data_IF_506585479645
#
_entry.id   IF_506585479645
#
_cell.length_a   1.000
_cell.length_b   1.000
_cell.length_c   1.000
_cell.angle_alpha   90.00
_cell.angle_beta   90.00
_cell.angle_gamma   90.00
#
_symmetry.space_group_name_H-M   'P 1'
#
loop_
_entity.id
_entity.type
_entity.pdbx_description
1 polymer ?
#
# COMPACT_ATOMS: atom_id res chain seq x y z
N UNK A 1 -15.67 10.39 -3.78
CA UNK A 1 -14.71 10.56 -2.29
C UNK A 1 -14.37 11.91 -2.07
N UNK A 2 -14.84 12.13 -0.39
CA UNK A 2 -14.05 13.30 0.19
C UNK A 2 -13.11 13.07 0.60
N UNK A 3 -11.98 14.10 0.58
CA UNK A 3 -10.87 13.72 0.73
C UNK A 3 -10.74 13.41 2.93
N UNK A 4 -9.95 12.11 2.63
CA UNK A 4 -10.07 11.89 3.94
C UNK A 4 -8.85 13.04 4.70
N UNK A 5 -9.77 13.77 5.61
CA UNK A 5 -8.72 14.64 6.38
C UNK A 5 -8.09 14.21 7.55
N UNK A 6 -7.15 13.80 7.87
CA UNK A 6 -6.01 13.89 8.59
C UNK A 6 -5.96 14.28 9.75
N UNK A 7 -5.70 14.23 10.64
CA UNK A 7 -5.00 14.90 11.63
C UNK A 7 -3.85 14.84 11.67
N UNK A 8 -2.93 16.80 11.86
CA UNK A 8 -1.41 16.25 12.45
C UNK A 8 -0.86 15.22 13.05
N UNK A 9 -1.49 14.79 14.06
CA UNK A 9 -1.26 13.85 14.87
C UNK A 9 -0.75 12.49 14.30
N UNK A 10 -1.89 11.78 13.49
CA UNK A 10 -2.19 10.88 12.40
C UNK A 10 -1.23 10.80 10.97
N UNK A 11 -0.92 11.85 10.81
CA UNK A 11 0.14 12.03 9.99
C UNK A 11 1.64 12.14 10.25
N UNK A 12 2.17 12.80 11.63
CA UNK A 12 3.17 12.64 12.31
C UNK A 12 3.34 10.98 12.24
N UNK A 13 2.37 10.62 13.23
CA UNK A 13 2.67 9.02 13.62
C UNK A 13 2.91 8.29 12.31
N UNK A 14 2.22 8.50 11.12
CA UNK A 14 2.16 7.68 9.97
C UNK A 14 3.69 7.70 9.10
N UNK A 15 3.86 8.86 9.21
CA UNK A 15 5.32 9.30 8.45
C UNK A 15 6.53 9.03 9.66
N UNK A 16 6.26 8.92 10.84
CA UNK A 16 7.55 8.58 11.74
C UNK A 16 7.55 7.06 11.26
N UNK A 17 6.50 6.45 11.92
CA UNK A 17 6.37 4.85 11.48
C UNK A 17 6.75 4.14 10.31
N UNK A 18 6.44 4.99 9.11
CA UNK A 18 6.85 4.58 8.02
C UNK A 18 8.25 5.09 7.69
N UNK A 19 9.01 6.22 8.17
CA UNK A 19 10.79 6.12 7.80
C UNK A 19 11.21 4.84 8.75
N UNK A 20 10.70 3.94 9.92
CA UNK A 20 11.44 3.50 10.32
C UNK A 20 11.44 2.03 9.72
N UNK A 21 10.00 1.27 8.77
CA UNK A 21 9.96 0.69 8.12
C UNK A 21 10.87 0.97 6.70
N UNK A 22 10.85 2.06 6.25
CA UNK A 22 11.41 2.56 5.24
C UNK A 22 13.27 2.07 5.29
N UNK A 23 13.69 2.72 6.46
CA UNK A 23 15.09 2.22 6.95
C UNK A 23 15.29 0.07 6.74
N UNK A 24 14.46 -0.26 7.07
CA UNK A 24 14.13 -1.71 7.37
C UNK A 24 13.37 -2.32 5.71
N UNK A 25 13.34 -1.12 4.76
CA UNK A 25 12.69 -1.66 3.73
C UNK A 25 12.71 -3.27 3.25
N UNK A 26 14.72 -3.34 3.04
CA UNK A 26 14.53 -4.97 2.36
C UNK A 26 13.98 -6.26 3.65
N UNK A 27 14.32 -5.92 4.34
CA UNK A 27 13.07 -6.86 5.62
C UNK A 27 11.45 -6.85 5.51
N UNK A 28 11.50 -5.79 5.32
CA UNK A 28 9.59 -5.06 5.20
C UNK A 28 9.16 -5.86 4.05
N UNK A 29 9.81 -5.57 2.93
CA UNK A 29 9.31 -6.46 1.97
C UNK A 29 9.27 -7.96 1.86
N UNK A 30 10.27 -8.20 2.12
CA UNK A 30 10.52 -10.04 2.56
C UNK A 30 9.27 -10.23 3.19
N UNK A 31 9.03 -9.56 4.28
CA UNK A 31 8.09 -10.43 4.95
C UNK A 31 6.85 -10.03 4.53
N UNK A 32 6.38 -8.97 4.06
CA UNK A 32 5.52 -8.40 3.03
C UNK A 32 5.07 -9.85 1.86
N UNK A 33 5.89 -10.32 1.24
CA UNK A 33 5.63 -10.84 0.31
C UNK A 33 5.81 -12.43 0.89
N UNK A 34 5.98 -12.47 1.57
CA UNK A 34 5.73 -14.19 2.44
C UNK A 34 4.27 -13.80 3.32
N UNK A 35 3.86 -12.78 4.07
CA UNK A 35 2.30 -12.70 3.71
C UNK A 35 1.18 -12.38 3.17
N UNK A 36 1.50 -12.25 1.82
CA UNK A 36 0.79 -12.16 0.70
C UNK A 36 0.18 -13.08 0.18
N UNK A 37 1.65 -14.22 -0.19
CA UNK A 37 1.74 -14.86 -0.57
C UNK A 37 1.06 -16.65 0.47
N UNK A 38 1.43 -16.42 1.19
CA UNK A 38 0.98 -17.04 2.52
C UNK A 38 -0.92 -17.14 2.23
N UNK A 39 -1.46 -15.95 2.65
CA UNK A 39 -2.77 -15.46 3.03
C UNK A 39 -3.15 -15.53 1.18
N UNK A 40 -2.63 -15.12 0.05
CA UNK A 40 -3.11 -15.06 -1.53
C UNK A 40 -2.29 -15.70 -2.35
N UNK A 41 -2.02 -17.31 -2.03
CA UNK A 41 -1.42 -18.15 -2.52
C UNK A 41 -1.85 -17.80 -4.64
N UNK A 42 -2.99 -17.52 -4.78
CA UNK A 42 -3.48 -17.69 -5.61
C UNK A 42 -2.42 -16.05 -6.73
N UNK A 43 -2.19 -15.29 -5.73
CA UNK A 43 -1.68 -14.34 -6.38
C UNK A 43 -0.26 -14.03 -6.93
N UNK A 44 0.46 -15.43 -6.48
CA UNK A 44 1.86 -15.75 -7.16
C UNK A 44 2.23 -15.75 -8.65
N UNK A 45 1.28 -15.87 -9.57
CA UNK A 45 1.44 -16.58 -11.00
C UNK A 45 1.47 -14.60 -11.32
N UNK A 46 0.72 -13.90 -10.91
CA UNK A 46 1.44 -12.57 -11.11
C UNK A 46 2.59 -11.98 -11.24
N UNK A 47 3.41 -12.54 -10.21
CA UNK A 47 5.15 -12.33 -10.04
C UNK A 47 5.80 -13.51 -10.36
N UNK A 48 5.17 -14.56 -11.32
CA UNK A 48 6.43 -15.66 -11.79
C UNK A 48 7.11 -14.95 -12.94
N UNK A 49 6.85 -13.47 -13.28
CA UNK A 49 7.88 -12.88 -14.50
C UNK A 49 8.50 -11.44 -13.97
N UNK A 50 8.39 -11.43 -12.51
CA UNK A 50 8.62 -9.98 -11.88
C UNK A 50 10.20 -10.50 -11.51
N UNK A 51 11.18 -9.59 -11.51
CA UNK A 51 12.65 -9.46 -10.59
C UNK A 51 12.19 -9.49 -9.52
N UNK A 52 11.83 -10.02 -8.41
CA UNK A 52 11.74 -9.61 -7.03
C UNK A 52 12.36 -8.79 -6.29
N UNK A 53 13.60 -8.38 -6.52
CA UNK A 53 14.47 -7.29 -6.78
C UNK A 53 14.11 -5.96 -6.52
N UNK A 54 13.70 -5.50 -7.42
CA UNK A 54 13.26 -4.27 -8.32
C UNK A 54 11.98 -4.27 -8.31
N UNK A 55 11.12 -5.23 -7.82
CA UNK A 55 9.81 -5.31 -7.74
C UNK A 55 9.48 -4.89 -6.25
N UNK A 56 10.53 -5.56 -5.35
CA UNK A 56 10.66 -4.67 -3.95
C UNK A 56 10.84 -2.95 -3.96
N UNK A 57 11.63 -2.28 -4.47
CA UNK A 57 12.38 -1.81 -4.58
C UNK A 57 11.22 -0.80 -4.94
N UNK A 58 10.56 -0.94 -6.16
CA UNK A 58 9.46 -0.15 -6.35
C UNK A 58 8.20 -0.26 -5.94
N UNK A 59 7.77 -1.37 -4.95
CA UNK A 59 6.81 -0.86 -3.79
C UNK A 59 6.96 0.00 -2.87
N UNK A 60 8.39 -0.51 -2.19
CA UNK A 60 8.47 1.01 -1.03
C UNK A 60 8.79 2.76 -1.62
N UNK A 61 9.07 2.55 -3.05
CA UNK A 61 9.23 3.89 -3.53
C UNK A 61 8.04 4.50 -4.01
N UNK A 62 6.82 3.61 -4.06
CA UNK A 62 5.33 3.86 -4.48
C UNK A 62 4.98 4.30 -3.20
N UNK A 63 5.36 3.50 -2.15
CA UNK A 63 4.58 4.07 -1.05
C UNK A 63 4.77 5.70 -0.23
N UNK A 64 6.38 5.58 -0.61
CA UNK A 64 7.00 6.82 0.11
C UNK A 64 6.13 8.04 -0.94
N UNK A 65 6.40 7.98 -1.96
CA UNK A 65 5.47 9.31 -2.49
C UNK A 65 4.14 9.07 -2.13
N UNK A 66 3.69 7.69 -2.37
CA UNK A 66 1.82 8.10 -1.88
C UNK A 66 1.39 8.76 -0.58
N UNK A 67 2.44 8.13 1.05
CA UNK A 67 2.11 8.72 2.11
C UNK A 67 2.96 10.31 1.74
N UNK A 68 3.88 10.55 1.35
CA UNK A 68 4.25 11.94 1.19
C UNK A 68 3.62 13.03 0.38
N UNK A 69 2.43 12.76 -0.28
CA UNK A 69 1.82 13.31 -1.02
C UNK A 69 0.32 12.79 -0.24
N UNK A 70 0.03 12.64 1.08
CA UNK A 70 -1.51 12.35 1.81
C UNK A 70 -2.24 13.61 1.45
N UNK A 71 -1.47 14.56 1.98
CA UNK A 71 -1.89 15.75 1.52
C UNK A 71 -2.50 16.42 0.83
N UNK A 72 -2.00 15.86 -0.21
CA UNK A 72 -2.08 17.17 -1.87
C UNK A 72 -3.33 16.21 -2.72
N UNK A 73 -4.38 16.03 -2.50
CA UNK A 73 -4.96 14.93 -3.50
C UNK A 73 -4.94 15.55 -5.08
N UNK A 74 -4.56 16.64 -5.25
CA UNK A 74 -4.76 16.80 -6.43
C UNK A 74 -3.03 16.14 -7.45
N UNK A 75 -2.37 15.68 -6.56
CA UNK A 75 -1.09 15.22 -7.06
C UNK A 75 -1.60 13.53 -6.84
N UNK A 76 -2.28 13.04 -5.64
CA UNK A 76 -1.83 11.78 -5.46
C UNK A 76 -3.34 11.07 -5.91
N UNK A 77 -4.24 11.79 -6.88
CA UNK A 77 -5.25 10.86 -6.87
C UNK A 77 -5.17 10.53 -8.77
N UNK A 78 -4.17 11.52 -9.28
CA UNK A 78 -4.19 11.08 -10.90
C UNK A 78 -2.69 9.90 -10.98
N UNK A 79 -2.06 9.79 -9.39
CA UNK A 79 -0.98 9.21 -9.43
C UNK A 79 -1.57 7.77 -9.23
N UNK A 80 -2.56 7.80 -8.21
CA UNK A 80 -3.42 6.41 -8.01
C UNK A 80 -4.33 5.57 -9.16
N UNK A 81 -4.65 6.81 -9.83
CA UNK A 81 -5.16 6.37 -11.17
C UNK A 81 -4.49 5.75 -11.92
N UNK A 82 -3.33 6.09 -12.26
CA UNK A 82 -2.65 5.73 -13.55
C UNK A 82 -1.91 4.30 -12.89
N UNK A 83 -1.61 4.30 -10.89
CA UNK A 83 -1.36 2.99 -10.43
C UNK A 83 -2.17 1.72 -11.25
N UNK A 84 -3.85 2.34 -10.64
CA UNK A 84 -4.72 0.97 -10.50
C UNK A 84 -4.88 0.99 -12.40
N UNK A 85 -4.66 1.99 -13.08
CA UNK A 85 -4.89 1.33 -15.04
C UNK A 85 -3.75 0.58 -14.91
N UNK A 86 -2.42 0.54 -14.25
CA UNK A 86 -1.67 -0.35 -14.72
C UNK A 86 -1.39 -1.36 -14.58
N UNK A 87 -2.14 -1.81 -12.45
CA UNK A 87 -2.67 -3.03 -11.78
C UNK A 87 -3.78 -4.09 -13.02
N UNK A 88 -4.69 -3.44 -13.53
CA UNK A 88 -5.57 -3.90 -14.71
C UNK A 88 -5.13 -4.23 -15.58
N UNK A 89 -3.89 -3.76 -16.05
CA UNK A 89 -3.04 -4.42 -17.54
C UNK A 89 -2.68 -5.56 -16.79
N UNK A 90 -2.13 -5.67 -15.23
CA UNK A 90 -1.16 -7.29 -14.86
C UNK A 90 -2.36 -8.28 -14.65
N UNK A 91 -3.62 -8.09 -14.92
CA UNK A 91 -4.66 -8.36 -13.93
C UNK A 91 -5.10 -8.76 -12.58
N UNK A 92 -5.00 -7.57 -12.18
CA UNK A 92 -5.65 -7.65 -10.84
C UNK A 92 -6.93 -7.27 -10.78
N UNK A 93 -7.63 -7.83 -9.55
CA UNK A 93 -9.12 -7.13 -9.44
C UNK A 93 -9.17 -6.79 -8.01
N UNK A 94 -10.27 -5.78 -8.26
CA UNK A 94 -10.75 -5.44 -6.51
C UNK A 94 -10.28 -5.57 -5.72
N UNK A 95 -10.98 -6.93 -5.44
CA UNK A 95 -11.14 -7.81 -4.01
C UNK A 95 -9.35 -8.13 -4.07
N UNK A 96 -8.38 -8.44 -4.76
CA UNK A 96 -6.87 -8.49 -4.44
C UNK A 96 -6.50 -7.19 -3.60
N UNK A 97 -6.82 -6.00 -3.57
CA UNK A 97 -6.27 -5.05 -2.64
C UNK A 97 -6.87 -5.45 -1.38
N UNK A 98 -8.04 -6.26 -0.90
CA UNK A 98 -8.07 -6.47 0.70
C UNK A 98 -6.88 -7.33 1.06
N UNK A 99 -6.48 -8.46 0.38
CA UNK A 99 -5.79 -9.60 0.53
C UNK A 99 -4.13 -8.58 0.55
N UNK A 100 -4.01 -7.63 0.08
CA UNK A 100 -2.72 -7.28 -0.59
C UNK A 100 -2.81 -6.15 1.38
N UNK A 101 -3.52 -5.21 1.37
CA UNK A 101 -3.88 -4.45 2.80
C UNK A 101 -3.68 -5.81 3.90
N UNK A 102 -4.28 -6.86 4.14
CA UNK A 102 -4.23 -7.72 5.59
C UNK A 102 -2.36 -8.11 5.51
N UNK A 103 -2.09 -8.17 4.19
CA UNK A 103 -0.52 -8.23 4.36
C UNK A 103 0.55 -6.95 4.92
N UNK A 104 0.15 -6.14 4.26
CA UNK A 104 0.84 -5.14 5.01
C UNK A 104 0.92 -4.63 6.37
N UNK A 105 -0.74 -5.05 7.07
CA UNK A 105 -0.61 -4.70 8.15
C UNK A 105 -0.08 -5.52 9.17
N UNK A 106 0.10 -6.84 8.56
CA UNK A 106 0.57 -8.12 9.64
C UNK A 106 2.45 -7.82 9.02
N UNK A 107 2.90 -6.81 8.31
CA UNK A 107 3.94 -6.76 7.87
C UNK A 107 4.44 -5.27 8.91
N UNK A 108 3.76 -4.38 8.69
CA UNK A 108 3.85 -3.32 9.65
C UNK A 108 3.85 -3.54 11.20
N UNK A 109 2.77 -4.29 11.42
CA UNK A 109 2.81 -4.82 12.98
C UNK A 109 4.30 -5.54 13.58
N UNK A 110 4.44 -6.84 12.57
CA UNK A 110 5.99 -7.44 12.25
C UNK A 110 7.13 -6.12 12.92
N UNK A 111 7.65 -5.42 11.45
CA UNK A 111 8.49 -4.58 11.37
C UNK A 111 8.59 -3.46 12.57
N UNK A 112 7.41 -3.22 13.20
CA UNK A 112 7.55 -1.68 14.22
C UNK A 112 7.46 -2.41 14.99
N UNK A 113 6.38 -3.34 15.77
CA UNK A 113 6.97 -4.65 17.23
C UNK A 113 6.13 -2.92 18.35
N UNK A 114 7.22 -2.84 19.44
CA UNK A 114 6.53 -1.70 20.32
C UNK A 114 5.98 -0.70 19.91
N UNK A 115 6.26 -0.07 18.58
CA UNK A 115 6.19 0.97 17.77
C UNK A 115 4.80 0.96 16.78
N UNK A 116 4.38 -0.53 17.13
CA UNK A 116 2.81 -0.65 16.35
C UNK A 116 1.56 -0.28 17.32
N UNK A 117 1.51 0.75 17.95
CA UNK A 117 0.19 1.13 18.75
C UNK A 117 -1.34 1.36 17.89
N UNK A 118 -2.64 1.50 18.22
CA UNK A 118 -3.62 1.49 17.79
C UNK A 118 -3.56 2.27 17.21
N UNK A 119 -3.24 3.74 17.58
CA UNK A 119 -3.05 4.89 17.03
C UNK A 119 -2.82 4.57 15.25
N UNK A 120 -1.45 3.92 15.57
CA UNK A 120 -0.63 3.73 14.11
C UNK A 120 -1.62 3.21 13.17
N UNK A 121 -1.78 2.22 14.06
CA UNK A 121 -2.72 1.27 13.37
C UNK A 121 -4.00 1.76 12.31
N UNK A 122 -4.92 2.45 13.16
CA UNK A 122 -5.59 3.44 12.70
C UNK A 122 -5.61 4.34 11.46
N UNK A 123 -4.22 4.90 11.91
CA UNK A 123 -3.34 6.00 10.85
C UNK A 123 -3.17 5.21 9.32
N UNK A 124 -2.69 3.90 9.63
CA UNK A 124 -2.47 3.32 8.22
C UNK A 124 -3.37 2.57 7.91
N UNK A 125 -4.27 1.80 8.34
CA UNK A 125 -6.15 1.14 8.05
C UNK A 125 -6.32 2.40 6.98
N UNK A 126 -6.56 3.65 7.65
CA UNK A 126 -7.19 4.75 6.84
C UNK A 126 -6.20 4.81 5.89
N UNK A 127 -5.28 5.27 5.76
CA UNK A 127 -4.24 5.93 4.53
C UNK A 127 -4.39 4.58 3.46
N UNK A 128 -4.20 3.51 4.00
CA UNK A 128 -4.25 2.33 2.63
C UNK A 128 -5.21 1.98 2.39
N UNK A 129 -6.78 1.99 3.17
CA UNK A 129 -8.23 2.05 2.63
C UNK A 129 -8.42 3.14 1.12
N UNK A 130 -7.64 4.35 1.78
CA UNK A 130 -7.93 5.39 1.12
C UNK A 130 -7.38 5.58 -0.72
N UNK A 131 -6.28 4.79 -0.29
CA UNK A 131 -4.97 4.75 -1.53
C UNK A 131 -5.84 3.56 -2.14
N UNK A 132 -6.22 2.46 -1.74
CA UNK A 132 -6.38 1.37 -2.42
C UNK A 132 -8.07 1.84 -3.11
N UNK A 133 -9.07 2.90 -2.59
CA UNK A 133 -9.90 3.10 -3.17
C UNK A 133 -10.18 3.72 -3.97
N UNK A 134 -9.22 4.24 -4.32
CA UNK A 134 -8.64 5.55 -5.60
C UNK A 134 -8.42 4.18 -6.99
N UNK A 135 -7.16 3.23 -6.13
CA UNK A 135 -6.60 2.68 -7.44
C UNK A 135 -8.21 1.77 -7.78
N UNK A 136 -8.69 0.49 -7.22
CA UNK A 136 -9.60 -0.39 -7.09
C UNK A 136 -10.87 0.31 -7.92
N UNK A 137 -10.43 1.97 -8.03
CA UNK A 137 -11.94 2.45 -8.67
C UNK A 137 -11.65 2.99 -10.11
N UNK A 138 -10.39 2.46 -10.69
CA UNK A 138 -10.20 2.79 -11.57
C UNK A 138 -9.64 1.29 -12.47
N UNK A 139 -9.69 -0.15 -11.63
CA UNK A 139 -9.55 -1.13 -12.32
C UNK A 139 -11.08 -1.41 -12.93
N UNK A 140 -12.02 -1.06 -12.58
CA UNK A 140 -13.31 -0.92 -13.12
C UNK A 140 -13.03 -0.59 -15.14
N UNK A 141 -13.17 -1.23 -15.77
CA UNK A 141 -13.20 -0.72 -17.34
C UNK A 141 -14.51 1.09 -16.86
N UNK A 142 -13.44 2.25 -17.91
CA UNK A 142 -14.19 3.24 -17.63
C UNK A 142 -15.70 2.53 -18.60
N UNK A 143 -17.14 3.06 -18.32
CA UNK A 143 -18.40 2.83 -18.54
C UNK A 143 -18.50 2.55 -20.09
N UNK A 144 -19.27 1.62 -20.03
CA UNK A 144 -19.85 1.51 -21.51
C UNK A 144 -20.65 2.56 -21.69
#
# INVERSE_FOLDING_TARGET
>A
MNPVAFTPEELQQLKASFKYVESNSKQAADIFYGYLFDIAPDLKPLFAHTDMRDQRQKFFSALRVMIGSIQQPHLLVPAMTQLGKRHAKYGVRPEMFQKVGGALMMTLEEVLGELWTAEVEEAWIRTYTYLADIAAATLAPEGH
#
